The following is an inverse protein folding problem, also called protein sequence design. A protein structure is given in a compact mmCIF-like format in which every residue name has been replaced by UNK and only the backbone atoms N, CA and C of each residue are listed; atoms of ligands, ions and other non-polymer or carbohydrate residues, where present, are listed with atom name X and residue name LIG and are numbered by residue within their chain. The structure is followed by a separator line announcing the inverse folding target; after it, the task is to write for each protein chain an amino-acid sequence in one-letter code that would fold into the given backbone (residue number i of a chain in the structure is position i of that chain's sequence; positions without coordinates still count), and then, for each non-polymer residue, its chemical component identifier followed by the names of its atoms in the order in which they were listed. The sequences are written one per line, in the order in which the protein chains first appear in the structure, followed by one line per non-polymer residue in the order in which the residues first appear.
data_IF_593764735267
#
_entry.id   IF_593764735267
#
_cell.length_a   1.000
_cell.length_b   1.000
_cell.length_c   1.000
_cell.angle_alpha   90.00
_cell.angle_beta   90.00
_cell.angle_gamma   90.00
#
_symmetry.space_group_name_H-M   'P 1'
#
loop_
_entity.id
_entity.type
_entity.pdbx_description
1 polymer ?
#
# COMPACT_ATOMS: atom_id res chain seq x y z
N UNK A 1 -18.79 11.33 -9.81
CA UNK A 1 -17.25 11.07 -9.82
C UNK A 1 -17.12 9.98 -11.06
N UNK A 2 -16.47 9.76 -12.06
CA UNK A 2 -16.58 8.47 -12.71
C UNK A 2 -15.66 7.60 -12.77
N UNK A 3 -15.97 6.16 -13.48
CA UNK A 3 -14.79 5.01 -13.36
C UNK A 3 -13.94 5.02 -13.51
N UNK A 4 -13.12 5.80 -14.16
CA UNK A 4 -11.77 6.03 -14.69
C UNK A 4 -10.95 6.37 -13.78
N UNK A 5 -11.51 7.73 -12.86
CA UNK A 5 -11.30 8.40 -11.86
C UNK A 5 -11.17 8.04 -10.35
N UNK A 6 -11.73 6.97 -10.38
CA UNK A 6 -11.87 6.07 -8.97
C UNK A 6 -10.79 5.36 -9.18
N UNK A 7 -10.72 4.22 -10.47
CA UNK A 7 -10.17 3.23 -10.47
C UNK A 7 -8.35 4.07 -10.50
N UNK A 8 -7.80 5.03 -10.93
CA UNK A 8 -6.90 5.80 -11.12
C UNK A 8 -6.50 6.53 -9.55
N UNK A 9 -7.39 6.94 -8.78
CA UNK A 9 -7.79 7.26 -7.53
C UNK A 9 -6.78 5.89 -6.18
N UNK A 10 -7.73 4.84 -6.66
CA UNK A 10 -7.23 3.72 -6.01
C UNK A 10 -5.70 2.66 -6.70
N UNK A 11 -5.60 3.43 -7.41
CA UNK A 11 -4.41 2.75 -8.15
C UNK A 11 -3.24 3.86 -7.64
N UNK A 12 -3.33 5.13 -7.40
CA UNK A 12 -2.11 5.84 -7.05
C UNK A 12 -2.25 5.70 -5.69
N UNK A 13 -3.17 5.74 -5.11
CA UNK A 13 -2.56 5.05 -3.43
C UNK A 13 -2.33 3.46 -2.89
N UNK A 14 -2.22 3.16 -4.20
CA UNK A 14 -1.22 1.29 -4.12
C UNK A 14 -0.01 1.78 -4.10
N UNK A 15 0.55 2.42 -5.30
CA UNK A 15 2.02 2.51 -5.91
C UNK A 15 2.37 3.41 -4.77
N UNK A 16 3.04 2.90 -3.59
CA UNK A 16 4.02 3.19 -2.87
C UNK A 16 5.40 3.33 -3.25
N UNK A 17 6.46 3.55 -2.20
CA UNK A 17 7.81 3.16 -2.50
C UNK A 17 8.05 1.47 -2.84
N UNK A 18 7.52 0.73 -1.87
CA UNK A 18 7.88 -0.23 -2.06
C UNK A 18 7.25 -1.29 -3.01
N UNK A 19 6.25 -0.84 -4.10
CA UNK A 19 6.20 -0.78 -5.07
C UNK A 19 7.23 -0.13 -6.04
N UNK A 20 7.30 0.98 -6.10
CA UNK A 20 7.85 1.80 -6.88
C UNK A 20 9.45 0.94 -6.90
N UNK A 21 9.87 0.48 -5.92
CA UNK A 21 11.39 -0.23 -6.00
C UNK A 21 11.26 -1.79 -6.40
N UNK A 22 10.19 -2.06 -6.86
CA UNK A 22 10.48 -3.40 -6.73
C UNK A 22 9.97 -4.34 -5.51
N UNK A 23 10.60 -4.17 -4.31
CA UNK A 23 10.87 -5.19 -3.22
C UNK A 23 9.73 -5.51 -3.09
N UNK A 24 8.48 -4.88 -2.79
CA UNK A 24 7.22 -5.67 -2.59
C UNK A 24 7.12 -6.89 -3.88
N UNK A 25 7.22 -6.49 -4.97
CA UNK A 25 6.71 -7.50 -6.43
C UNK A 25 7.81 -8.57 -6.04
N UNK A 26 8.76 -8.53 -5.78
CA UNK A 26 9.97 -9.44 -5.63
C UNK A 26 9.23 -10.59 -4.39
N UNK A 27 9.23 -9.62 -3.05
CA UNK A 27 8.77 -10.58 -2.22
C UNK A 27 7.65 -11.41 -2.42
N UNK A 28 6.64 -10.78 -2.71
CA UNK A 28 5.13 -11.51 -3.01
C UNK A 28 4.68 -11.76 -3.89
N UNK A 29 5.62 -11.83 -4.97
CA UNK A 29 5.33 -12.43 -6.29
C UNK A 29 6.21 -13.34 -6.68
N UNK A 30 7.69 -12.19 -7.46
CA UNK A 30 8.25 -12.51 -8.01
C UNK A 30 9.26 -14.18 -7.43
N UNK A 31 9.40 -14.17 -6.17
CA UNK A 31 9.77 -15.10 -5.25
C UNK A 31 9.48 -16.36 -5.42
N UNK A 32 8.04 -16.19 -5.52
CA UNK A 32 7.62 -17.70 -6.25
C UNK A 32 7.61 -18.08 -7.29
N UNK A 33 8.19 -17.74 -7.98
CA UNK A 33 8.45 -18.42 -9.28
C UNK A 33 7.42 -18.72 -10.12
N UNK A 34 7.18 -19.87 -11.01
CA UNK A 34 6.40 -20.17 -11.45
C UNK A 34 5.09 -19.68 -11.05
N UNK A 35 4.40 -20.12 -9.53
CA UNK A 35 3.20 -19.65 -9.09
C UNK A 35 3.22 -18.33 -8.91
N UNK A 36 4.13 -17.35 -9.57
CA UNK A 36 4.05 -16.16 -9.32
C UNK A 36 2.68 -15.42 -9.92
N UNK A 37 2.16 -16.16 -11.33
CA UNK A 37 0.87 -15.47 -11.64
C UNK A 37 -0.45 -15.96 -10.90
N UNK A 38 -0.55 -17.22 -10.20
CA UNK A 38 -1.35 -17.53 -9.09
C UNK A 38 -1.19 -16.46 -7.95
N UNK A 39 -0.42 -16.24 -6.91
CA UNK A 39 -0.49 -15.04 -6.11
C UNK A 39 -0.80 -13.73 -6.87
N UNK A 40 -0.60 -13.19 -7.80
CA UNK A 40 -1.17 -12.10 -8.46
C UNK A 40 -2.47 -12.27 -8.66
N UNK A 41 -3.40 -13.59 -9.05
CA UNK A 41 -4.58 -13.29 -9.12
C UNK A 41 -5.49 -12.92 -8.03
N UNK A 42 -4.54 -14.52 -7.32
CA UNK A 42 -5.27 -13.98 -5.34
C UNK A 42 -5.21 -12.59 -5.24
N UNK A 43 -3.77 -11.77 -4.94
CA UNK A 43 -4.22 -10.28 -4.54
C UNK A 43 -5.24 -9.81 -5.52
N UNK A 44 -5.36 -9.65 -6.66
CA UNK A 44 -6.64 -9.26 -7.33
C UNK A 44 -8.26 -9.32 -7.26
N UNK A 45 -7.80 -10.81 -6.98
CA UNK A 45 -9.86 -11.39 -6.35
C UNK A 45 -10.11 -11.20 -5.12
N UNK A 46 -8.71 -11.04 -4.50
CA UNK A 46 -8.67 -9.94 -2.90
C UNK A 46 -9.11 -8.66 -2.56
N UNK A 47 -8.59 -8.19 -3.41
CA UNK A 47 -8.95 -6.45 -3.70
C UNK A 47 -10.28 -6.29 -4.48
N UNK A 48 -10.83 -7.22 -5.35
CA UNK A 48 -11.91 -7.04 -6.19
C UNK A 48 -13.11 -7.24 -5.39
N UNK A 49 -12.96 -8.52 -4.30
CA UNK A 49 -13.61 -8.93 -3.58
C UNK A 49 -14.10 -7.75 -2.37
N UNK A 50 -13.26 -7.32 -1.41
CA UNK A 50 -13.30 -6.46 -0.59
C UNK A 50 -13.99 -4.84 -1.11
N UNK A 51 -13.57 -4.36 -2.57
CA UNK A 51 -14.04 -3.13 -2.61
C UNK A 51 -15.19 -3.62 -3.38
N UNK A 52 -15.46 -4.61 -3.61
CA UNK A 52 -16.93 -4.26 -3.77
C UNK A 52 -17.79 -4.87 -2.45
N UNK A 53 -17.85 -5.67 -1.38
CA UNK A 53 -17.91 -6.36 0.02
C UNK A 53 -17.92 -5.66 0.81
N UNK A 54 -17.01 -4.53 0.77
CA UNK A 54 -16.79 -3.51 2.31
C UNK A 54 -17.98 -2.20 2.03
N UNK A 55 -17.79 -1.62 0.98
CA UNK A 55 -18.45 -0.27 1.00
C UNK A 55 -19.93 -0.55 0.79
N UNK A 56 -20.40 -1.97 0.53
CA UNK A 56 -22.16 -2.86 1.25
C UNK A 56 -22.14 -2.94 2.16
N UNK A 57 -21.28 -3.50 2.90
CA UNK A 57 -21.23 -3.70 4.44
C UNK A 57 -21.48 -2.50 5.30
N UNK A 58 -20.63 -1.38 4.78
CA UNK A 58 -20.53 -0.39 5.26
C UNK A 58 -22.31 0.84 5.31
N UNK A 59 -22.47 0.05 3.78
CA UNK A 59 -24.07 1.32 3.49
C UNK A 59 -25.28 0.07 4.47
N UNK A 60 -24.98 -0.61 4.19
CA UNK A 60 -26.02 -1.80 5.30
C UNK A 60 -25.88 -1.01 6.93
N UNK A 61 -24.73 -1.09 7.11
CA UNK A 61 -24.69 -0.45 8.48
C UNK A 61 -24.62 0.72 8.94
N UNK A 62 -24.96 1.49 8.07
CA UNK A 62 -25.09 2.90 8.41
C UNK A 62 -23.95 3.57 8.26
N UNK A 63 -22.64 3.39 8.62
CA UNK A 63 -21.45 3.75 8.96
C UNK A 63 -20.20 3.99 7.51
N UNK A 64 -19.82 5.17 7.51
CA UNK A 64 -18.82 5.49 6.46
C UNK A 64 -16.89 4.77 6.85
N UNK A 65 -16.82 4.15 8.06
CA UNK A 65 -15.03 3.55 8.45
C UNK A 65 -15.52 2.61 8.71
N UNK A 66 -14.24 1.66 8.23
CA UNK A 66 -14.36 0.33 8.95
C UNK A 66 -14.32 0.20 10.26
N UNK A 67 -13.44 0.55 10.97
CA UNK A 67 -13.85 0.69 12.60
C UNK A 67 -15.15 0.81 12.77
N UNK A 68 -16.22 1.81 12.59
CA UNK A 68 -17.94 1.70 12.79
C UNK A 68 -18.11 0.97 12.40
N UNK A 69 -17.63 0.21 11.14
CA UNK A 69 -18.26 -1.78 10.61
C UNK A 69 -18.12 -2.10 11.71
N UNK A 70 -16.67 -2.22 12.43
CA UNK A 70 -16.66 -3.13 13.33
C UNK A 70 -16.69 -2.88 14.54
N UNK A 71 -17.20 -1.76 14.91
CA UNK A 71 -17.68 -1.37 16.41
C UNK A 71 -19.48 -1.72 16.12
N UNK A 72 -20.00 -1.57 15.24
CA UNK A 72 -21.51 -2.14 15.03
C UNK A 72 -21.62 -3.54 14.95
N UNK A 73 -20.21 -4.44 14.57
CA UNK A 73 -20.82 -5.93 14.06
C UNK A 73 -20.49 -6.65 15.50
N UNK A 74 -19.11 -5.84 16.21
CA UNK A 74 -18.36 -6.58 17.16
C UNK A 74 -17.99 -6.42 18.87
N UNK A 75 -19.03 -5.28 18.34
CA UNK A 75 -19.12 -3.65 19.69
C UNK A 75 -17.55 -3.16 19.88
N UNK A 76 -17.78 -2.62 20.69
CA UNK A 76 -16.80 -0.89 21.51
C UNK A 76 -15.34 -1.68 20.96
N UNK A 77 -15.16 -2.83 21.75
CA UNK A 77 -13.29 -3.30 22.05
C UNK A 77 -13.09 -3.77 21.24
N UNK A 78 -13.88 -4.60 19.85
CA UNK A 78 -13.23 -5.08 18.55
C UNK A 78 -13.04 -3.66 17.65
N UNK A 79 -14.04 -2.12 17.86
CA UNK A 79 -13.70 -1.21 16.83
C UNK A 79 -13.05 -0.35 17.32
N UNK A 80 -12.33 -0.99 18.80
CA UNK A 80 -10.88 -0.19 19.32
C UNK A 80 -9.73 -0.65 18.80
N UNK A 81 -9.44 -1.99 18.90
CA UNK A 81 -8.85 -2.96 18.45
C UNK A 81 -8.38 -2.69 16.74
N UNK A 82 -9.58 -2.66 15.93
CA UNK A 82 -8.97 -2.13 14.82
C UNK A 82 -8.59 -0.80 14.25
N UNK A 83 -8.94 0.43 15.20
CA UNK A 83 -7.98 1.46 14.98
C UNK A 83 -6.90 1.91 15.80
N UNK A 84 -6.74 0.53 16.94
CA UNK A 84 -5.01 0.49 16.60
C UNK A 84 -4.56 -0.06 15.77
N UNK A 85 -5.17 -0.92 15.38
CA UNK A 85 -4.67 -1.91 14.28
C UNK A 85 -4.18 -1.10 12.65
N UNK A 86 -5.19 -0.06 13.00
CA UNK A 86 -4.71 0.87 11.42
C UNK A 86 -3.65 2.07 11.92
N UNK A 87 -3.94 2.16 13.22
CA UNK A 87 -2.54 3.41 13.56
C UNK A 87 -1.27 2.48 13.28
N UNK A 88 -1.34 1.54 13.97
CA UNK A 88 0.28 0.48 13.72
C UNK A 88 0.48 0.46 11.79
N UNK A 89 -0.70 0.21 11.21
CA UNK A 89 -0.14 0.09 9.79
C UNK A 89 0.39 1.09 9.11
N UNK A 90 -0.53 2.12 9.49
CA UNK A 90 0.46 3.71 9.10
C UNK A 90 1.66 4.11 9.60
N UNK A 91 2.00 3.48 10.65
CA UNK A 91 2.93 4.37 11.19
C UNK A 91 4.12 3.71 11.07
N UNK A 92 3.90 1.82 10.87
CA UNK A 92 4.67 1.10 10.23
C UNK A 92 4.75 1.34 8.64
N UNK A 93 3.94 1.78 7.42
CA UNK A 93 4.25 1.73 6.46
C UNK A 93 4.65 3.40 6.22
N UNK A 94 4.78 4.35 7.10
CA UNK A 94 5.37 5.62 7.10
C UNK A 94 6.33 5.71 7.28
N UNK A 95 6.87 4.76 8.28
CA UNK A 95 8.48 4.50 8.34
C UNK A 95 8.86 3.94 7.53
N UNK A 96 8.34 2.51 6.70
CA UNK A 96 8.87 2.13 5.56
C UNK A 96 9.45 2.82 4.68
N UNK A 97 8.15 4.23 4.02
CA UNK A 97 8.30 5.77 3.12
C UNK A 97 9.53 5.75 3.48
N UNK A 98 9.67 6.20 4.56
CA UNK A 98 10.69 7.28 5.33
C UNK A 98 11.96 6.78 5.30
N UNK A 99 12.42 5.35 5.54
CA UNK A 99 13.65 4.75 5.32
C UNK A 99 13.82 4.63 4.03
N UNK A 100 12.81 4.24 2.47
CA UNK A 100 13.11 4.16 1.78
C UNK A 100 13.44 5.29 0.77
N UNK A 101 13.16 6.54 1.29
CA UNK A 101 13.40 8.14 1.15
C UNK A 101 15.14 7.94 1.29
N UNK A 102 15.62 7.92 2.82
CA UNK A 102 16.93 7.50 3.23
C UNK A 102 17.73 6.51 2.59
N UNK A 103 17.75 5.74 2.42
CA UNK A 103 17.86 4.98 1.44
C UNK A 103 18.41 5.34 -0.22
N UNK A 104 17.46 6.15 -0.67
CA UNK A 104 17.14 6.64 -1.78
C UNK A 104 18.55 7.62 -1.86
N UNK A 105 18.12 8.34 -0.90
CA UNK A 105 19.52 9.58 -0.74
C UNK A 105 20.98 9.10 -0.34
N UNK A 106 20.87 7.99 0.48
CA UNK A 106 22.16 7.30 0.21
C UNK A 106 23.12 6.57 -1.05
N UNK A 107 22.10 6.43 -1.16
CA UNK A 107 22.36 5.57 -2.99
C UNK A 107 22.79 6.89 -3.64
N UNK A 108 22.28 7.84 -3.95
CA UNK A 108 21.91 9.60 -4.79
C UNK A 108 23.54 10.13 -4.62
N UNK A 109 23.36 10.46 -3.08
CA UNK A 109 24.15 11.61 -2.72
C UNK A 109 25.45 10.85 -2.01
N UNK A 110 26.67 11.23 -2.23
CA UNK A 110 28.04 10.80 -2.15
C UNK A 110 28.10 11.50 -0.72
N UNK A 111 27.58 11.51 0.40
CA UNK A 111 28.27 11.58 1.61
C UNK A 111 27.95 11.27 2.88
N UNK A 112 28.88 11.43 3.47
CA UNK A 112 28.69 10.36 4.82
C UNK A 112 26.88 10.59 5.72
N UNK A 113 26.84 11.00 5.49
CA UNK A 113 25.39 11.38 6.75
C UNK A 113 24.12 11.43 5.34
N UNK A 114 24.14 11.35 4.28
CA UNK A 114 23.07 11.31 3.58
C UNK A 114 21.99 10.84 3.91
N UNK A 115 21.66 9.25 4.40
CA UNK A 115 20.86 8.91 4.84
C UNK A 115 20.11 9.36 6.47
N UNK A 116 20.63 9.91 7.05
CA UNK A 116 20.27 10.72 8.30
C UNK A 116 19.34 11.86 7.54
N UNK A 117 20.66 12.67 7.03
CA UNK A 117 20.05 13.72 6.48
C UNK A 117 18.31 13.72 5.40
N UNK A 118 18.84 12.82 4.31
CA UNK A 118 17.22 12.66 3.60
C UNK A 118 16.16 12.01 4.27
N UNK A 119 16.34 11.23 5.64
CA UNK A 119 15.35 11.05 6.45
C UNK A 119 14.94 12.35 7.02
N UNK A 120 15.77 13.10 7.84
CA UNK A 120 15.24 14.29 8.51
C UNK A 120 14.33 15.44 7.70
N UNK A 121 15.10 15.34 6.26
CA UNK A 121 14.52 16.39 4.95
C UNK A 121 13.35 15.92 4.43
N UNK A 122 12.89 14.92 4.69
CA UNK A 122 11.82 13.75 4.07
C UNK A 122 10.64 13.72 4.98
N UNK A 123 11.05 13.87 6.32
CA UNK A 123 10.20 13.97 7.94
C UNK A 123 9.52 15.26 7.77
N UNK A 124 10.60 16.13 7.31
CA UNK A 124 9.88 17.51 7.97
C UNK A 124 9.24 18.21 6.35
N UNK A 125 9.26 17.54 5.06
CA UNK A 125 9.07 17.69 3.98
C UNK A 125 7.59 16.82 4.20
N UNK A 126 7.57 15.75 4.57
CA UNK A 126 6.09 15.23 4.33
C UNK A 126 5.10 15.63 5.46
N UNK A 127 5.70 16.05 6.70
CA UNK A 127 4.96 16.58 8.02
C UNK A 127 3.99 18.03 7.58
N UNK A 128 5.18 18.93 7.12
CA UNK A 128 4.54 20.64 5.66
C UNK A 128 3.43 20.08 5.02
N UNK A 129 3.99 19.11 4.26
CA UNK A 129 2.73 18.97 3.16
C UNK A 129 1.56 17.78 3.35
N UNK A 130 1.40 17.63 4.89
CA UNK A 130 0.29 16.50 5.52
C UNK A 130 -0.77 17.70 6.07
N UNK A 131 0.37 18.41 6.61
CA UNK A 131 -0.35 19.57 7.55
C UNK A 131 -1.27 20.96 6.17
N UNK A 132 -0.51 21.68 5.32
CA UNK A 132 -1.39 22.28 4.45
C UNK A 132 -1.97 21.49 4.04
N UNK A 133 -1.78 19.96 3.87
CA UNK A 133 -3.40 19.31 3.29
C UNK A 133 -3.77 19.27 1.49
N UNK A 134 -2.19 19.47 0.77
CA UNK A 134 -2.18 19.63 -0.71
C UNK A 134 -3.24 18.62 -1.14
N UNK A 135 -4.32 19.01 -1.84
CA UNK A 135 -5.20 18.19 -2.81
C UNK A 135 -4.23 17.61 -4.10
N UNK A 136 -2.76 18.49 -4.05
CA UNK A 136 -1.92 17.94 -5.87
C UNK A 136 -1.58 16.74 -5.38
N UNK A 137 -1.42 15.97 -3.82
CA UNK A 137 -0.71 15.23 -3.76
C UNK A 137 -1.01 13.22 -4.42
N UNK A 138 -2.23 13.39 -4.47
CA UNK A 138 -2.82 12.18 -5.12
C UNK A 138 -3.02 12.21 -6.81
N UNK A 139 -2.90 13.49 -7.11
CA UNK A 139 -2.86 13.91 -8.39
C UNK A 139 -0.92 13.70 -9.21
N UNK A 140 -0.26 14.25 -8.53
CA UNK A 140 1.51 13.66 -8.21
C UNK A 140 1.43 11.99 -8.76
N UNK A 141 1.24 11.68 -8.10
CA UNK A 141 0.30 9.92 -7.48
C UNK A 141 -0.25 9.28 -8.79
N UNK A 142 -0.92 10.06 -9.28
CA UNK A 142 -1.65 9.53 -10.99
C UNK A 142 -0.68 9.34 -11.78
N UNK A 143 0.01 10.57 -12.00
CA UNK A 143 1.45 11.11 -12.77
C UNK A 143 2.05 9.67 -13.06
N UNK A 144 2.72 9.01 -11.83
CA UNK A 144 3.61 8.52 -11.45
C UNK A 144 3.11 7.29 -11.90
N UNK A 145 1.61 6.62 -11.90
CA UNK A 145 1.23 5.57 -12.83
C UNK A 145 1.18 5.57 -13.82
N UNK A 146 1.28 6.85 -14.70
CA UNK A 146 0.90 6.39 -15.69
C UNK A 146 3.03 6.66 -16.30
N UNK A 147 3.74 6.90 -15.75
CA UNK A 147 5.81 6.77 -16.12
C UNK A 147 5.93 5.42 -15.66
N UNK A 148 5.05 4.85 -14.87
CA UNK A 148 5.91 3.70 -14.27
C UNK A 148 5.87 2.34 -15.73
N UNK A 149 4.85 1.95 -15.88
CA UNK A 149 4.41 1.18 -17.02
C UNK A 149 5.61 1.25 -18.05
N UNK A 150 6.22 2.35 -18.88
CA UNK A 150 7.36 2.85 -19.45
C UNK A 150 8.73 2.77 -18.56
N UNK A 151 8.72 2.75 -17.55
CA UNK A 151 9.89 2.51 -16.61
C UNK A 151 10.11 0.95 -16.54
N UNK A 152 9.14 0.37 -16.21
CA UNK A 152 9.27 -1.36 -16.49
C UNK A 152 9.45 -1.69 -17.31
N UNK A 153 9.10 -1.29 -18.76
CA UNK A 153 8.97 -2.09 -20.08
C UNK A 153 11.05 -1.35 -20.61
N UNK A 154 11.18 -0.45 -19.84
CA UNK A 154 12.50 -0.16 -19.96
C UNK A 154 13.62 -0.94 -19.36
N UNK A 155 12.97 -0.73 -18.09
CA UNK A 155 13.95 -2.15 -17.40
C UNK A 155 13.88 -3.46 -17.51
N UNK A 156 12.58 -4.03 -18.58
CA UNK A 156 13.03 -5.50 -18.80
C UNK A 156 13.49 -5.40 -20.23
N UNK A 157 13.99 -4.22 -20.63
CA UNK A 157 15.00 -4.18 -22.37
C UNK A 157 16.41 -4.48 -22.07
N UNK A 158 16.29 -4.22 -20.81
CA UNK A 158 18.13 -4.48 -20.41
C UNK A 158 18.40 -5.95 -20.37
N UNK A 159 19.76 -6.11 -20.30
CA UNK A 159 20.16 -7.34 -20.81
C UNK A 159 20.16 -7.94 -19.33
N UNK A 160 19.52 -9.57 -19.13
CA UNK A 160 19.89 -10.04 -17.85
C UNK A 160 21.32 -9.73 -17.51
N UNK A 161 21.91 -9.83 -15.81
CA UNK A 161 22.80 -9.27 -15.74
C UNK A 161 23.71 -11.12 -15.28
N UNK A 162 25.47 -11.33 -15.02
CA UNK A 162 25.64 -11.85 -15.13
C UNK A 162 25.29 -12.76 -14.50
N UNK A 163 25.14 -14.44 -14.44
CA UNK A 163 24.68 -15.28 -13.78
C UNK A 163 25.78 -15.24 -12.39
N UNK A 164 25.24 -14.91 -10.96
CA UNK A 164 25.93 -15.17 -9.37
C UNK A 164 25.01 -16.51 -9.46
N UNK A 165 25.68 -17.00 -8.28
CA UNK A 165 24.95 -18.73 -8.10
C UNK A 165 23.66 -18.38 -7.01
N UNK A 166 22.89 -17.92 -7.59
CA UNK A 166 21.62 -17.78 -6.22
C UNK A 166 21.23 -19.71 -6.75
N UNK A 167 20.87 -20.30 -5.00
CA UNK A 167 19.89 -21.37 -5.22
C UNK A 167 19.24 -21.49 -5.85
N UNK A 168 18.98 -22.87 -6.22
CA UNK A 168 17.80 -22.80 -7.31
C UNK A 168 16.50 -22.75 -6.07
N UNK A 169 15.33 -21.92 -6.68
CA UNK A 169 14.52 -21.30 -6.14
C UNK A 169 13.98 -23.06 -5.98
N UNK A 170 13.13 -23.15 -4.50
CA UNK A 170 12.32 -24.76 -3.69
C UNK A 170 10.93 -24.31 -4.32
N UNK A 171 10.28 -24.90 -5.47
CA UNK A 171 9.10 -25.13 -6.05
C UNK A 171 8.48 -24.65 -4.61
N UNK A 172 7.62 -23.55 -4.63
CA UNK A 172 7.14 -23.03 -3.62
C UNK A 172 5.54 -24.02 -3.82
N UNK A 173 4.54 -24.07 -2.50
CA UNK A 173 3.81 -24.52 -2.52
C UNK A 173 2.65 -23.55 -3.04
N UNK A 174 1.91 -24.16 -3.98
CA UNK A 174 0.96 -23.17 -4.64
C UNK A 174 0.05 -22.74 -3.91
N UNK A 175 -0.49 -22.86 -2.39
CA UNK A 175 -0.91 -22.58 -1.10
C UNK A 175 -0.28 -21.50 -0.77
N UNK A 176 1.07 -21.73 -0.52
CA UNK A 176 1.44 -20.54 0.19
C UNK A 176 1.61 -19.25 -0.86
N UNK A 177 2.28 -19.70 -2.05
CA UNK A 177 1.44 -18.30 -3.35
C UNK A 177 0.18 -17.40 -2.89
N UNK A 178 -0.76 -18.24 -2.87
CA UNK A 178 -1.85 -18.29 -2.75
C UNK A 178 -2.41 -17.41 -1.41
N UNK A 179 -1.47 -18.16 -0.12
CA UNK A 179 -1.93 -16.60 0.98
C UNK A 179 -0.91 -15.72 0.68
N UNK A 180 0.35 -15.38 0.07
CA UNK A 180 1.22 -13.84 0.04
C UNK A 180 0.17 -13.23 -0.79
N UNK A 181 -0.20 -13.64 -1.63
CA UNK A 181 -1.41 -12.63 -2.70
C UNK A 181 -2.22 -12.40 -1.93
N UNK A 182 -3.31 -13.26 -1.48
CA UNK A 182 -4.34 -12.36 -1.08
C UNK A 182 -3.90 -11.91 0.25
N UNK A 183 -2.83 -11.73 1.40
CA UNK A 183 -2.41 -10.94 2.06
C UNK A 183 -1.96 -9.82 1.88
N UNK A 184 -1.12 -10.16 0.71
CA UNK A 184 -1.01 -8.09 0.06
C UNK A 184 -2.32 -7.65 -0.49
N UNK A 185 -3.00 -8.41 -1.35
CA UNK A 185 -4.43 -7.77 -1.41
C UNK A 185 -5.07 -6.97 -0.22
N UNK A 186 -5.32 -7.75 1.12
CA UNK A 186 -5.93 -7.29 2.34
C UNK A 186 -4.82 -6.10 2.57
N UNK A 187 -3.55 -6.38 2.53
CA UNK A 187 -2.77 -5.26 3.01
C UNK A 187 -3.52 -4.12 2.43
N UNK A 188 -2.83 -3.83 0.89
CA UNK A 188 -3.24 -2.77 0.03
C UNK A 188 -5.09 -2.48 0.13
N UNK A 189 -5.72 -3.31 0.36
CA UNK A 189 -7.75 -2.76 1.26
C UNK A 189 -7.40 -2.08 2.35
N UNK A 190 -6.69 -2.78 3.27
CA UNK A 190 -6.70 -1.77 4.73
C UNK A 190 -6.04 -0.75 4.41
N UNK A 191 -4.66 -0.59 3.68
CA UNK A 191 -4.42 1.05 3.43
C UNK A 191 -4.66 1.80 3.16
N UNK A 192 -5.87 1.40 2.26
CA UNK A 192 -6.91 2.34 0.69
C UNK A 192 -8.41 1.92 1.77
N UNK A 193 -8.17 1.94 3.08
CA UNK A 193 -9.45 2.03 4.45
C UNK A 193 -9.89 3.36 3.76
N UNK A 194 -8.79 4.46 4.09
CA UNK A 194 -9.67 6.09 3.52
C UNK A 194 -9.91 6.51 2.03
N UNK A 195 -10.16 5.24 1.62
CA UNK A 195 -10.61 5.59 0.09
C UNK A 195 -11.86 4.94 -0.39
N UNK A 196 -12.69 3.73 1.02
CA UNK A 196 -13.68 3.68 0.74
C UNK A 196 -14.99 4.46 1.04
N UNK A 197 -15.01 5.60 1.59
CA UNK A 197 -15.73 6.58 1.32
C UNK A 197 -16.37 7.28 -0.36
N UNK A 198 -15.00 7.06 -1.23
CA UNK A 198 -15.35 7.47 -2.49
C UNK A 198 -15.46 6.47 -3.29
N UNK A 199 -15.25 5.01 -2.57
CA UNK A 199 -16.59 4.10 -3.46
C UNK A 199 -17.82 4.18 -3.06
N UNK A 200 -17.84 4.33 -1.97
CA UNK A 200 -19.95 5.01 -1.58
C UNK A 200 -20.48 5.58 -2.48
N UNK A 201 -19.51 6.64 -3.14
CA UNK A 201 -20.21 8.03 -3.87
C UNK A 201 -20.71 7.21 -5.49
N UNK A 202 -19.91 6.03 -5.61
CA UNK A 202 -20.90 5.39 -6.66
C UNK A 202 -21.58 3.99 -6.49
N UNK A 203 -23.15 4.24 -7.86
CA UNK A 203 -23.52 3.26 -7.28
C UNK A 203 -22.83 1.97 -7.66
N UNK A 204 -23.96 0.50 -7.07
CA UNK A 204 -23.13 -0.71 -7.03
C UNK A 204 -22.38 -1.17 -7.94
N UNK A 205 -23.39 -1.38 -9.68
CA UNK A 205 -22.71 -1.58 -10.51
C UNK A 205 -21.28 -0.59 -10.93
N UNK A 206 -21.41 0.66 -11.27
CA UNK A 206 -20.69 1.61 -11.64
C UNK A 206 -18.94 1.24 -10.52
N UNK A 207 -19.18 1.05 -9.23
CA UNK A 207 -18.01 0.31 -8.05
C UNK A 207 -17.76 -0.72 -8.70
N UNK A 208 -18.35 -1.55 -8.68
CA UNK A 208 -18.00 -3.36 -9.84
C UNK A 208 -17.07 -2.55 -10.77
N UNK A 209 -17.68 -1.77 -12.08
CA UNK A 209 -16.94 -2.10 -12.76
C UNK A 209 -15.20 -1.09 -12.72
N UNK A 210 -15.27 0.17 -11.72
CA UNK A 210 -14.34 0.65 -11.11
C UNK A 210 -12.91 -0.04 -10.47
N UNK A 211 -13.51 -0.98 -9.63
CA UNK A 211 -12.51 -2.19 -9.36
C UNK A 211 -12.30 -3.06 -9.86
N UNK A 212 -12.85 -3.52 -10.89
CA UNK A 212 -12.38 -4.07 -12.37
C UNK A 212 -11.66 -3.57 -12.97
N UNK A 213 -11.53 -1.94 -13.65
CA UNK A 213 -10.75 -1.51 -13.85
C UNK A 213 -9.32 -1.44 -13.25
N UNK A 214 -9.42 -1.10 -11.62
CA UNK A 214 -8.32 -1.11 -11.21
C UNK A 214 -7.94 -2.47 -10.96
N UNK A 215 -8.57 -3.15 -10.98
CA UNK A 215 -7.66 -4.64 -11.23
C UNK A 215 -7.20 -5.53 -12.15
N UNK A 216 -7.73 -5.03 -13.55
CA UNK A 216 -7.00 -4.75 -14.49
C UNK A 216 -5.58 -3.95 -15.02
N UNK A 217 -5.61 -3.11 -14.42
CA UNK A 217 -4.41 -1.77 -14.44
C UNK A 217 -3.81 -2.13 -13.28
N UNK A 218 -3.90 -2.47 -12.08
CA UNK A 218 -2.61 -2.81 -11.58
C UNK A 218 -2.36 -4.48 -11.36
N UNK A 219 -2.82 -4.97 -12.23
CA UNK A 219 -2.42 -6.65 -12.30
C UNK A 219 -1.66 -6.52 -13.53
N UNK A 220 -1.54 -5.91 -14.64
CA UNK A 220 -0.57 -5.12 -15.64
C UNK A 220 0.86 -4.61 -15.10
N UNK A 221 0.44 -3.87 -14.22
CA UNK A 221 1.50 -3.34 -13.86
C UNK A 221 2.33 -4.47 -12.62
N UNK A 222 1.49 -5.68 -12.18
CA UNK A 222 2.13 -6.49 -11.39
C UNK A 222 2.53 -7.42 -11.91
N UNK A 223 2.17 -8.00 -13.13
CA UNK A 223 2.77 -8.48 -13.88
C UNK A 223 3.83 -8.42 -14.30
N UNK A 224 3.75 -7.23 -14.74
CA UNK A 224 4.99 -6.38 -15.52
C UNK A 224 6.30 -6.53 -14.84
N UNK A 225 6.11 -5.71 -13.46
CA UNK A 225 7.23 -5.94 -12.66
C UNK A 225 7.51 -7.11 -11.76
N UNK A 226 6.63 -8.55 -11.43
CA UNK A 226 6.80 -9.48 -11.63
C UNK A 226 8.22 -10.16 -12.38
N UNK A 227 7.48 -9.43 -13.92
CA UNK A 227 8.89 -10.32 -15.32
C UNK A 227 10.39 -9.31 -14.84
N UNK A 228 10.05 -7.97 -14.84
CA UNK A 228 11.41 -7.39 -14.06
C UNK A 228 12.39 -8.14 -13.36
N UNK A 229 11.82 -8.43 -12.31
CA UNK A 229 12.23 -8.57 -10.53
C UNK A 229 12.67 -10.02 -11.10
N UNK A 230 12.20 -11.15 -12.20
CA UNK A 230 12.33 -12.17 -12.50
C UNK A 230 13.89 -12.46 -13.61
N UNK A 231 13.56 -11.31 -14.33
CA UNK A 231 14.24 -11.33 -15.35
C UNK A 231 15.55 -10.75 -14.68
N UNK A 232 15.64 -10.30 -14.04
CA UNK A 232 17.23 -9.26 -13.13
C UNK A 232 17.37 -10.20 -11.60
N UNK A 233 16.91 -11.16 -11.87
CA UNK A 233 16.72 -11.99 -9.88
C UNK A 233 17.89 -11.92 -9.31
N UNK A 234 18.95 -12.24 -10.59
CA UNK A 234 20.65 -12.30 -9.52
C UNK A 234 20.98 -10.98 -9.33
N UNK A 235 20.20 -10.06 -10.00
CA UNK A 235 21.42 -8.97 -9.78
C UNK A 235 20.37 -8.12 -8.80
N UNK A 236 19.52 -8.38 -8.30
CA UNK A 236 18.66 -7.71 -7.46
C UNK A 236 18.59 -8.36 -6.02
N UNK A 237 18.25 -9.55 -6.18
CA UNK A 237 18.22 -10.25 -4.80
C UNK A 237 18.70 -9.49 -3.52
N UNK A 238 19.43 -9.22 -3.34
CA UNK A 238 20.11 -8.63 -1.68
C UNK A 238 19.70 -7.01 -1.87
N UNK A 239 19.56 -6.37 -3.35
CA UNK A 239 19.62 -5.16 -3.28
C UNK A 239 17.63 -4.08 -2.50
N UNK A 240 18.37 -3.01 -1.59
CA UNK A 240 16.87 -2.95 -0.87
C UNK A 240 15.98 -2.26 -1.96
N UNK A 241 16.70 -1.71 -2.86
CA UNK A 241 16.20 -1.13 -3.94
C UNK A 241 16.23 -1.26 -4.94
N UNK A 242 15.51 -2.44 -5.80
CA UNK A 242 16.04 -3.60 -6.53
C UNK A 242 15.43 -2.52 -8.24
N UNK A 243 14.56 -1.91 -8.00
CA UNK A 243 14.33 -1.01 -9.96
C UNK A 243 15.37 0.33 -9.78
N UNK A 244 15.40 0.50 -8.92
CA UNK A 244 16.68 2.13 -8.88
C UNK A 244 18.04 1.39 -9.37
N UNK A 245 18.23 0.32 -8.40
CA UNK A 245 19.80 -0.45 -8.80
C UNK A 245 19.44 -0.40 -10.25
N UNK A 246 18.65 -1.14 -10.99
CA UNK A 246 18.88 -2.03 -12.04
C UNK A 246 18.78 0.00 -13.23
N UNK A 247 18.27 0.93 -12.47
CA UNK A 247 17.97 1.65 -13.95
C UNK A 247 19.35 2.91 -13.78
N UNK A 248 20.57 1.58 -12.94
CA UNK A 248 21.82 2.84 -13.41
C UNK A 248 22.14 1.93 -14.94
N UNK A 249 21.73 1.15 -15.32
CA UNK A 249 21.88 0.62 -16.53
C UNK A 249 21.25 1.62 -17.70
N UNK A 250 20.68 2.24 -17.27
CA UNK A 250 19.58 3.04 -18.28
C UNK A 250 20.48 4.78 -18.37
N UNK A 251 21.54 5.11 -17.89
CA UNK A 251 22.55 5.84 -17.94
C UNK A 251 21.94 6.80 -16.72
N UNK A 252 22.54 8.50 -16.92
CA UNK A 252 22.13 9.34 -15.81
C UNK A 252 20.59 9.69 -15.73
N UNK A 253 20.06 9.81 -17.29
CA UNK A 253 18.76 10.70 -16.99
C UNK A 253 17.94 9.55 -16.63
N UNK A 254 17.83 8.16 -16.83
CA UNK A 254 16.69 7.04 -16.96
C UNK A 254 17.44 6.82 -15.13
N UNK A 255 18.32 6.54 -14.58
CA UNK A 255 18.24 6.30 -13.00
C UNK A 255 17.64 7.76 -12.76
N UNK A 256 18.11 8.93 -12.80
CA UNK A 256 17.27 10.52 -11.97
C UNK A 256 16.14 10.09 -12.24
N UNK A 257 15.76 9.77 -13.53
CA UNK A 257 13.92 9.37 -13.42
C UNK A 257 13.03 8.56 -12.47
N UNK A 258 13.76 7.28 -12.50
CA UNK A 258 13.40 6.11 -11.78
C UNK A 258 13.94 6.67 -9.84
N UNK A 259 14.41 7.10 -9.82
CA UNK A 259 14.87 7.86 -8.44
C UNK A 259 14.20 9.27 -7.88
N UNK A 260 13.48 9.33 -8.99
CA UNK A 260 12.50 10.59 -8.61
C UNK A 260 10.89 10.33 -8.21
N UNK A 261 10.69 9.67 -9.45
CA UNK A 261 9.61 8.33 -9.26
C UNK A 261 9.32 7.82 -8.27
N UNK A 262 10.25 7.22 -7.66
CA UNK A 262 10.30 6.24 -6.43
C UNK A 262 9.93 7.87 -5.05
N UNK A 263 10.84 8.23 -4.91
CA UNK A 263 10.72 9.37 -4.09
C UNK A 263 9.57 9.93 -3.86
N UNK A 264 8.62 10.38 -5.43
CA UNK A 264 7.40 11.41 -4.62
C UNK A 264 6.30 10.18 -4.61
N UNK A 265 6.60 8.40 -4.63
CA UNK A 265 5.73 7.94 -4.93
C UNK A 265 6.07 7.42 -3.07
N UNK A 266 6.85 7.51 -2.64
CA UNK A 266 7.46 7.33 -1.06
C UNK A 266 6.81 8.49 -0.14
N UNK A 267 6.88 9.58 -0.94
CA UNK A 267 6.78 11.14 0.19
C UNK A 267 4.91 10.83 0.14
N UNK A 268 4.51 10.93 -0.99
CA UNK A 268 3.16 10.53 -1.83
C UNK A 268 2.43 9.80 -0.30
N UNK A 269 2.62 8.74 -0.10
CA UNK A 269 2.73 7.72 0.98
C UNK A 269 2.93 8.31 2.50
N UNK A 270 3.95 8.46 2.48
CA UNK A 270 4.15 9.10 3.60
C UNK A 270 2.75 9.94 4.19
N UNK A 271 2.83 10.71 3.59
CA UNK A 271 2.27 11.59 3.89
C UNK A 271 0.58 11.67 4.49
N UNK A 272 0.05 10.24 3.15
CA UNK A 272 -1.06 9.72 3.27
C UNK A 272 -1.28 9.04 5.10
N UNK A 273 -0.13 8.71 5.43
CA UNK A 273 -0.45 7.48 6.58
C UNK A 273 0.26 9.13 7.76
N UNK A 274 0.42 9.90 7.48
CA UNK A 274 0.66 11.03 8.21
C UNK A 274 -0.85 11.59 8.80
N UNK A 275 -1.59 11.49 7.54
CA UNK A 275 -2.65 12.02 7.65
C UNK A 275 -3.99 11.31 8.52
N UNK A 276 -3.73 10.05 8.00
CA UNK A 276 -4.23 8.76 8.79
C UNK A 276 -4.10 8.62 10.31
N UNK A 277 -2.68 8.78 10.50
CA UNK A 277 -2.86 8.43 11.75
C UNK A 277 -3.17 10.17 12.68
N UNK A 278 -3.13 11.42 12.60
CA UNK A 278 -3.40 12.40 13.06
C UNK A 278 -5.30 12.67 12.79
N UNK A 279 -5.73 11.85 12.06
CA UNK A 279 -7.22 11.02 12.38
C UNK A 279 -7.24 10.64 13.34
N UNK A 280 -7.03 8.95 13.26
CA UNK A 280 -7.27 8.02 14.25
C UNK A 280 -6.81 8.58 15.52
N UNK A 281 -6.01 9.10 16.01
CA UNK A 281 -5.51 9.68 17.43
C UNK A 281 -6.09 10.94 17.80
N UNK A 282 -7.43 11.09 19.13
CA UNK A 282 -8.11 11.54 19.59
C UNK A 282 -7.07 12.90 20.08
N UNK A 283 -6.48 13.76 19.07
CA UNK A 283 -5.68 14.46 19.25
C UNK A 283 -6.06 15.97 18.56
N UNK A 284 -5.77 16.97 19.01
CA UNK A 284 -5.65 18.28 18.12
C UNK A 284 -4.65 17.75 16.52
N UNK A 285 -5.19 18.16 15.49
CA UNK A 285 -4.56 17.78 14.08
C UNK A 285 -2.87 18.10 14.01
N UNK A 286 -2.20 19.19 14.84
CA UNK A 286 -0.88 19.25 14.72
C UNK A 286 -0.42 18.44 15.75
N UNK A 287 -0.48 18.30 16.59
CA UNK A 287 -0.53 17.44 17.84
C UNK A 287 -0.57 15.21 17.41
N UNK A 288 -1.26 15.27 16.50
CA UNK A 288 -1.55 14.01 15.99
C UNK A 288 -0.28 14.13 15.02
N UNK A 289 -0.44 14.76 14.14
CA UNK A 289 0.91 15.10 12.68
C UNK A 289 1.98 14.72 13.89
N UNK A 290 2.84 15.72 14.58
CA UNK A 290 3.94 15.31 15.31
C UNK A 290 4.07 13.65 16.47
N UNK A 291 3.07 13.17 16.79
CA UNK A 291 3.45 12.01 17.20
C UNK A 291 3.07 10.56 15.88
N UNK A 292 2.57 11.16 14.85
CA UNK A 292 2.67 10.31 14.20
C UNK A 292 4.09 10.14 13.09
N UNK A 293 4.74 11.45 13.06
CA UNK A 293 6.19 11.65 12.27
C UNK A 293 6.83 11.15 13.10
N UNK A 294 7.14 11.06 14.95
CA UNK A 294 7.93 10.06 15.53
C UNK A 294 7.60 9.16 15.54
N UNK A 295 6.16 8.46 15.57
CA UNK A 295 6.20 6.98 15.25
C UNK A 295 6.41 6.62 13.84
N UNK A 296 6.47 7.14 12.85
CA UNK A 296 7.00 6.90 11.79
C UNK A 296 8.63 7.03 11.60
N UNK A 297 9.43 7.76 12.23
CA UNK A 297 10.53 8.05 12.59
C UNK A 297 11.31 6.75 13.32
N UNK A 298 10.24 6.05 14.69
CA UNK A 298 10.62 4.94 14.99
C UNK A 298 10.79 3.62 14.49
N UNK A 299 9.51 4.08 13.61
CA UNK A 299 9.40 2.63 12.69
C UNK A 299 10.73 2.59 11.55
N UNK A 300 11.07 3.87 10.64
CA UNK A 300 11.96 3.50 10.07
C UNK A 300 13.57 3.39 10.64
N UNK A 301 13.51 3.32 11.68
CA UNK A 301 14.66 2.90 12.02
C UNK A 301 15.03 1.17 12.15
N UNK A 302 14.38 0.28 11.65
CA UNK A 302 13.81 -0.81 11.51
C UNK A 302 14.88 -1.17 10.20
N UNK A 303 14.46 -0.33 9.06
CA UNK A 303 14.67 -0.17 7.68
C UNK A 303 13.90 -1.44 6.86
N UNK A 304 13.78 -0.05 5.63
CA UNK A 304 12.67 -0.41 4.80
C UNK A 304 12.82 -1.82 3.95
N UNK A 305 14.20 -2.55 3.79
CA UNK A 305 14.27 -3.89 3.67
C UNK A 305 13.30 -5.01 4.37
N UNK A 306 13.99 -4.56 5.84
CA UNK A 306 13.15 -5.57 7.02
C UNK A 306 11.89 -4.99 7.20
N UNK A 307 11.22 -4.17 6.97
CA UNK A 307 9.68 -3.79 6.80
C UNK A 307 9.07 -4.51 5.90
N UNK A 308 9.40 -4.54 4.59
CA UNK A 308 8.55 -5.04 3.87
C UNK A 308 8.83 -7.06 3.58
N UNK A 309 9.90 -7.15 4.07
CA UNK A 309 10.40 -8.76 3.88
C UNK A 309 9.81 -9.38 5.53
N UNK A 310 9.25 -8.75 6.41
CA UNK A 310 8.95 -9.75 7.73
C UNK A 310 7.80 -8.62 8.18
N UNK A 311 8.17 -7.65 7.97
CA UNK A 311 6.75 -7.16 8.62
C UNK A 311 5.56 -6.77 7.88
N UNK A 312 5.59 -6.51 6.81
CA UNK A 312 4.39 -6.52 5.66
C UNK A 312 3.43 -7.78 5.56
N UNK A 313 4.51 -9.19 5.31
CA UNK A 313 3.36 -10.53 5.50
C UNK A 313 2.65 -10.62 6.70
N UNK A 314 3.51 -10.50 7.70
CA UNK A 314 2.60 -10.28 8.89
C UNK A 314 0.75 -9.41 9.42
N UNK A 315 1.40 -8.17 8.97
CA UNK A 315 0.33 -7.17 8.61
C UNK A 315 -0.77 -7.52 7.69
N UNK A 316 -0.37 -8.03 6.75
CA UNK A 316 -0.98 -8.56 6.04
C UNK A 316 -2.13 -10.20 6.03
N UNK A 317 -1.77 -10.72 6.53
CA UNK A 317 -1.95 -12.20 7.08
C UNK A 317 -3.16 -11.06 8.49
N UNK A 318 -2.80 -10.39 9.41
CA UNK A 318 -3.45 -10.14 10.05
C UNK A 318 -4.76 -9.23 9.77
N UNK A 319 -4.63 -8.53 8.40
CA UNK A 319 -5.30 -7.96 7.88
C UNK A 319 -6.49 -8.67 6.76
N UNK A 320 -6.03 -9.83 6.30
CA UNK A 320 -6.60 -10.40 5.69
C UNK A 320 -7.84 -10.97 6.36
N UNK A 321 -7.17 -12.07 7.78
CA UNK A 321 -8.53 -12.36 8.84
C UNK A 321 -9.52 -11.16 9.25
N UNK A 322 -9.14 -9.97 9.42
CA UNK A 322 -9.44 -9.15 9.89
C UNK A 322 -11.00 -9.04 8.42
N UNK A 323 -10.23 -8.76 7.41
CA UNK A 323 -10.99 -8.29 6.15
C UNK A 323 -12.18 -9.67 6.07
N UNK A 324 -11.83 -10.98 6.19
CA UNK A 324 -12.60 -11.77 5.81
C UNK A 324 -13.84 -11.62 6.80
N UNK A 325 -13.69 -11.68 8.25
CA UNK A 325 -14.17 -11.28 9.56
C UNK A 325 -15.33 -9.73 9.06
N UNK A 326 -15.05 -8.88 8.40
CA UNK A 326 -15.99 -8.20 7.99
C UNK A 326 -16.80 -8.32 6.53
N UNK A 327 -16.12 -9.14 5.99
CA UNK A 327 -17.09 -9.80 4.65
C UNK A 327 -18.31 -10.43 5.25
N UNK A 328 -18.24 -11.28 6.04
CA UNK A 328 -19.18 -12.20 6.25
C UNK A 328 -20.34 -11.41 6.19
N UNK A 329 -21.74 -12.03 6.19
CA UNK A 329 -23.45 -11.33 6.25
C UNK A 329 -23.35 -11.00 7.38
N UNK A 330 -24.07 -9.48 7.95
CA UNK A 330 -24.06 -9.23 9.23
C UNK A 330 -25.64 -10.37 9.95
N UNK A 331 -25.22 -10.54 10.89
CA UNK A 331 -27.06 -11.27 11.39
C UNK A 331 -28.18 -10.09 11.81
N UNK A 332 -28.74 -10.86 11.10
CA UNK A 332 -30.55 -10.12 10.77
C UNK A 332 -30.98 -9.77 11.82
N UNK A 333 -30.62 -9.87 12.71
CA UNK A 333 -30.75 -9.34 14.54
C UNK A 333 -30.64 -8.01 14.96
N UNK A 334 -29.54 -7.82 14.16
CA UNK A 334 -29.09 -6.31 14.37
C UNK A 334 -29.54 -5.23 14.01
N UNK A 335 -30.53 -5.36 13.68
CA UNK A 335 -31.32 -3.84 12.71
C UNK A 335 -32.69 -3.48 13.79
N UNK A 336 -32.78 -4.08 14.72
CA UNK A 336 -34.32 -3.31 15.48
C UNK A 336 -33.95 -1.70 15.38
N UNK A 337 -34.39 -0.85 14.96
CA UNK A 337 -34.71 0.67 15.38
C UNK A 337 -35.20 0.64 16.45
N UNK A 338 -33.98 1.22 17.08
CA UNK A 338 -34.01 2.29 18.28
C UNK A 338 -35.27 3.32 18.24
N UNK A 339 -36.50 3.26 17.44
CA UNK A 339 -37.60 4.72 17.31
C UNK A 339 -38.41 3.48 17.85
N UNK A 340 -38.60 3.89 19.20
CA UNK A 340 -40.03 4.13 19.99
C UNK A 340 -40.03 4.07 21.73
N UNK A 341 -38.33 5.06 22.61
CA UNK A 341 -38.42 5.49 23.14
C UNK A 341 -38.99 6.72 23.53
N UNK A 342 -38.96 7.75 22.91
CA UNK A 342 -38.75 9.24 23.24
C UNK A 342 -39.90 9.73 23.18
N UNK A 343 -41.14 9.27 23.18
CA UNK A 343 -42.39 9.82 22.49
C UNK A 343 -43.33 9.57 23.78
N UNK A 344 -42.72 9.45 25.56
CA UNK A 344 -44.10 9.56 26.29
C UNK A 344 -43.18 9.80 27.77
N UNK A 345 -42.87 11.39 27.76
CA UNK A 345 -42.69 12.01 29.18
C UNK A 345 -42.23 13.27 28.66
#
# INVERSE_FOLDING_TARGET
MDILTCALALLSGVIGAGFASGREIDRFFAGHGAMSGAAILCALLTLHALFVRLPAQLERAGVSSLSGLCRVRFGRAMGLALTVLFILLSAITGGAMLSACAELGALVLPMRHAYGLCMGFTLALGAVLAFLGIPGLAAAGAGLCALLPMLLLRLLSLPAGEACFLPAMTPDLPVRACVDGAAYGALNAAMLAGALPMLLTLKPGRRRKASLLFCALFGALLLLGTLVCRHHRQAIALMPLPFVYLSRALGAGGYTLVALCMYAAALSTLCTMLCALARYLPLPRPTGLALGAVACLLFAMIGFGRIVQSGYPVLGALCAALMLLLCLPLPTSSFAPQEASQSSR
#
